data_IF_460345670880
#
_entry.id   IF_460345670880
#
_cell.length_a   1.000
_cell.length_b   1.000
_cell.length_c   1.000
_cell.angle_alpha   90.00
_cell.angle_beta   90.00
_cell.angle_gamma   90.00
#
_symmetry.space_group_name_H-M   'P 1'
#
loop_
_entity.id
_entity.type
_entity.pdbx_description
1 polymer ?
#
# COMPACT_ATOMS: atom_id res chain seq x y z
N UNK A 1 2.09 -6.07 -7.30
CA UNK A 1 3.26 -4.80 -6.74
C UNK A 1 4.94 -5.25 -6.35
N UNK A 2 5.09 -6.86 -5.88
CA UNK A 2 5.99 -7.61 -5.45
C UNK A 2 7.05 -7.40 -6.24
N UNK A 3 7.26 -7.68 -7.87
CA UNK A 3 7.41 -8.29 -8.83
C UNK A 3 8.12 -6.65 -9.46
N UNK A 4 6.84 -5.47 -9.59
CA UNK A 4 7.31 -4.32 -9.53
C UNK A 4 8.57 -3.64 -8.52
N UNK A 5 8.47 -3.75 -7.87
CA UNK A 5 9.23 -3.47 -6.40
C UNK A 5 11.27 -4.14 -7.35
N UNK A 6 10.66 -5.45 -7.29
CA UNK A 6 11.84 -6.45 -7.12
C UNK A 6 12.71 -5.40 -8.90
N UNK A 7 11.88 -5.43 -9.31
CA UNK A 7 12.07 -4.74 -11.23
C UNK A 7 12.83 -3.02 -10.76
N UNK A 8 11.93 -2.35 -9.93
CA UNK A 8 12.75 -1.28 -9.42
C UNK A 8 13.60 -1.29 -8.29
N UNK A 9 14.11 -2.16 -7.76
CA UNK A 9 15.63 -2.60 -6.99
C UNK A 9 16.35 -2.40 -7.96
N UNK A 10 16.33 -3.56 -8.80
CA UNK A 10 17.01 -4.09 -9.97
C UNK A 10 17.80 -2.68 -10.69
N UNK A 11 16.71 -1.86 -11.62
CA UNK A 11 16.91 -0.40 -11.72
C UNK A 11 17.40 0.75 -10.76
N UNK A 12 17.60 0.64 -9.93
CA UNK A 12 18.25 1.61 -8.89
C UNK A 12 19.83 0.47 -8.45
N UNK A 13 20.14 -0.81 -8.72
CA UNK A 13 21.31 -1.86 -8.88
C UNK A 13 21.98 -1.30 -9.99
N UNK A 14 21.23 -0.86 -11.39
CA UNK A 14 21.97 -0.16 -12.12
C UNK A 14 22.73 0.52 -12.36
N UNK A 15 21.62 1.49 -11.82
CA UNK A 15 22.09 3.17 -11.58
C UNK A 15 23.25 3.40 -10.49
N UNK A 16 23.23 2.68 -9.86
CA UNK A 16 24.49 3.32 -8.80
C UNK A 16 25.27 2.34 -9.14
N UNK A 17 25.13 1.31 -10.02
CA UNK A 17 26.81 0.47 -10.17
C UNK A 17 27.15 1.14 -11.58
N UNK A 18 26.44 1.98 -12.77
CA UNK A 18 26.72 3.04 -13.46
C UNK A 18 27.50 4.30 -12.70
N UNK A 19 27.19 4.37 -11.62
CA UNK A 19 28.02 5.98 -10.97
C UNK A 19 28.71 5.60 -10.02
N UNK A 20 28.38 4.55 -9.28
CA UNK A 20 29.95 3.97 -8.08
C UNK A 20 30.40 2.49 -8.87
N UNK A 21 31.50 2.76 -9.77
CA UNK A 21 31.61 1.14 -10.89
C UNK A 21 32.55 0.40 -9.88
N UNK A 22 33.66 1.16 -8.55
CA UNK A 22 33.84 0.57 -7.57
C UNK A 22 33.53 -0.33 -6.93
N UNK A 23 32.53 -0.06 -6.72
CA UNK A 23 31.38 -0.83 -5.15
C UNK A 23 31.18 -2.42 -5.59
N UNK A 24 31.90 -3.19 -4.09
CA UNK A 24 31.03 -4.39 -4.49
C UNK A 24 29.59 -4.72 -5.20
N UNK A 25 28.98 -6.16 -5.32
CA UNK A 25 27.58 -6.24 -5.45
C UNK A 25 26.55 -6.60 -4.19
N UNK A 26 27.45 -6.46 -3.22
CA UNK A 26 26.72 -6.65 -2.26
C UNK A 26 26.12 -5.49 -1.00
N UNK A 27 27.25 -3.96 -1.53
CA UNK A 27 27.13 -2.34 -1.55
C UNK A 27 26.24 -2.22 -2.03
N UNK A 28 26.20 -2.64 -3.71
CA UNK A 28 25.33 -1.65 -4.53
C UNK A 28 24.09 -2.31 -4.07
N UNK A 29 23.81 -3.37 -3.93
CA UNK A 29 22.67 -4.17 -3.06
C UNK A 29 21.83 -3.71 -2.09
N UNK A 30 22.71 -3.61 -0.72
CA UNK A 30 22.11 -2.89 0.42
C UNK A 30 22.16 -1.53 -0.18
N UNK A 31 22.68 -0.77 -0.64
CA UNK A 31 22.38 0.75 -1.03
C UNK A 31 20.53 0.54 -1.90
N UNK A 32 20.94 -0.17 -2.85
CA UNK A 32 19.44 0.37 -3.51
C UNK A 32 18.25 -0.43 -3.08
N UNK A 33 18.53 -1.94 -2.09
CA UNK A 33 17.42 -2.10 -0.99
C UNK A 33 16.74 -0.62 0.02
N UNK A 34 17.56 -0.19 0.11
CA UNK A 34 17.50 1.12 1.27
C UNK A 34 16.88 2.16 0.28
N UNK A 35 17.11 2.41 -1.07
CA UNK A 35 16.40 3.22 -1.72
C UNK A 35 15.42 3.09 -2.26
N UNK A 36 15.12 1.64 -2.34
CA UNK A 36 14.03 1.37 -2.81
C UNK A 36 12.87 0.88 -1.63
N UNK A 37 13.61 0.85 -0.17
CA UNK A 37 12.60 1.13 0.88
C UNK A 37 11.78 2.35 0.70
N UNK A 38 12.61 3.42 0.72
CA UNK A 38 12.51 4.71 0.97
C UNK A 38 11.38 5.30 0.21
N UNK A 39 12.08 4.52 -0.75
CA UNK A 39 10.51 5.15 -2.21
C UNK A 39 9.13 4.19 -2.20
N UNK A 40 9.61 3.24 -1.46
CA UNK A 40 7.91 2.98 -1.03
C UNK A 40 6.86 3.40 -0.39
N UNK A 41 8.16 3.64 0.99
CA UNK A 41 7.58 4.88 2.35
C UNK A 41 7.27 6.30 1.79
N UNK A 42 7.84 6.76 0.90
CA UNK A 42 7.76 7.74 0.19
C UNK A 42 6.18 7.79 -0.49
N UNK A 43 5.97 7.19 -1.61
CA UNK A 43 4.76 6.49 -2.41
C UNK A 43 3.57 6.32 -1.21
N UNK A 44 3.77 5.19 -0.84
CA UNK A 44 2.68 5.39 0.21
C UNK A 44 2.18 6.24 1.29
N UNK A 45 3.30 7.40 1.65
CA UNK A 45 2.46 8.14 2.28
C UNK A 45 2.14 9.26 1.53
N UNK A 46 2.65 9.87 0.34
CA UNK A 46 2.16 11.15 -0.46
C UNK A 46 1.27 10.61 -1.29
N UNK A 47 1.21 9.25 -1.96
CA UNK A 47 0.68 9.13 -3.06
C UNK A 47 -0.83 8.35 -2.83
N UNK A 48 -0.90 6.99 -2.47
CA UNK A 48 -1.40 6.13 -1.92
C UNK A 48 -2.50 6.90 -0.40
N UNK A 49 -1.81 7.00 0.33
CA UNK A 49 -2.62 7.31 1.31
C UNK A 49 -3.44 8.39 0.97
N UNK A 50 -3.34 9.48 0.39
CA UNK A 50 -3.73 10.65 -0.07
C UNK A 50 -4.83 10.20 -1.23
N UNK A 51 -4.64 9.26 -1.46
CA UNK A 51 -5.68 8.56 -2.75
C UNK A 51 -7.04 8.37 -2.23
N UNK A 52 -6.97 7.12 -1.37
CA UNK A 52 -7.78 6.94 -0.07
C UNK A 52 -7.89 7.93 0.87
N UNK A 53 -8.12 9.18 0.98
CA UNK A 53 -8.53 10.11 1.48
C UNK A 53 -8.10 11.37 0.48
N UNK A 54 -9.15 11.13 -0.33
CA UNK A 54 -9.35 12.43 -0.79
C UNK A 54 -9.73 13.92 -0.13
N UNK A 55 -8.94 14.41 0.67
CA UNK A 55 -9.55 16.03 1.38
C UNK A 55 -8.13 16.53 0.81
N UNK A 56 -8.55 17.66 1.26
CA UNK A 56 -7.23 18.55 0.76
C UNK A 56 -6.15 18.93 2.16
N UNK A 57 -7.14 19.10 3.42
CA UNK A 57 -6.30 19.10 4.55
C UNK A 57 -5.32 17.97 4.79
N UNK A 58 -5.73 16.79 4.25
CA UNK A 58 -5.12 15.32 4.31
C UNK A 58 -3.90 15.62 3.52
N UNK A 59 -4.31 15.75 2.36
CA UNK A 59 -3.29 15.34 1.33
C UNK A 59 -1.90 17.24 1.61
N UNK A 60 -2.59 18.33 2.15
CA UNK A 60 -1.45 18.59 2.59
C UNK A 60 -0.65 18.18 3.75
N UNK A 61 -1.26 17.47 4.67
CA UNK A 61 -0.57 16.70 5.98
C UNK A 61 0.31 15.91 5.76
N UNK A 62 -0.07 15.50 4.64
CA UNK A 62 0.82 14.06 4.13
C UNK A 62 1.74 14.69 3.46
N UNK A 63 1.52 15.55 2.91
CA UNK A 63 2.93 16.01 1.76
C UNK A 63 3.99 16.66 2.67
N UNK A 64 3.61 16.90 3.74
CA UNK A 64 4.12 17.79 4.97
C UNK A 64 4.38 16.72 5.72
N UNK A 65 3.96 15.71 6.16
CA UNK A 65 4.63 14.53 6.85
C UNK A 65 6.38 14.38 5.87
N UNK A 66 6.27 13.95 4.66
CA UNK A 66 7.50 13.83 4.24
C UNK A 66 7.95 14.55 3.79
N UNK A 67 7.44 16.24 2.87
CA UNK A 67 8.27 17.22 2.68
C UNK A 67 8.48 18.24 3.07
N UNK A 68 7.47 18.62 4.33
CA UNK A 68 7.43 19.06 5.50
C UNK A 68 6.49 20.68 4.79
N UNK A 69 5.88 22.06 5.04
CA UNK A 69 4.96 22.67 4.70
C UNK A 69 5.74 23.59 3.93
N UNK A 70 7.30 23.35 3.98
CA UNK A 70 8.08 24.12 2.68
C UNK A 70 7.82 23.39 1.39
N UNK A 71 7.64 22.35 1.42
CA UNK A 71 7.07 21.76 0.13
C UNK A 71 8.35 21.04 -0.05
N UNK A 72 7.75 20.06 -1.31
CA UNK A 72 8.92 19.48 -2.28
C UNK A 72 9.86 20.59 -3.27
N UNK A 73 9.79 21.07 -3.18
CA UNK A 73 11.10 21.99 -4.05
C UNK A 73 12.03 22.73 -3.67
N UNK A 74 11.53 23.15 -2.37
CA UNK A 74 12.17 23.44 -1.32
C UNK A 74 13.28 22.55 -0.76
N UNK A 75 12.55 21.06 -0.39
CA UNK A 75 13.40 20.03 -0.31
C UNK A 75 14.08 19.19 -0.91
N UNK A 76 14.09 19.14 -1.99
CA UNK A 76 15.00 18.77 -3.08
C UNK A 76 16.37 19.71 -3.41
N UNK A 77 15.83 20.91 -3.35
CA UNK A 77 17.12 22.14 -4.01
C UNK A 77 17.69 22.55 -2.20
N UNK A 78 17.16 22.20 -1.22
CA UNK A 78 18.28 23.32 0.21
C UNK A 78 18.13 21.81 1.10
N UNK A 79 17.61 20.69 0.69
CA UNK A 79 17.64 20.05 1.72
C UNK A 79 16.74 20.67 3.04
N UNK A 80 16.84 20.19 3.91
CA UNK A 80 16.21 20.26 5.56
C UNK A 80 16.82 22.20 5.77
N UNK A 81 16.10 22.67 5.40
CA UNK A 81 16.28 23.87 5.81
C UNK A 81 15.80 24.26 7.72
N UNK A 82 15.12 23.62 8.74
CA UNK A 82 15.02 23.53 9.97
C UNK A 82 14.76 22.50 10.65
N UNK A 83 15.06 21.91 11.77
CA UNK A 83 14.68 21.16 12.70
C UNK A 83 13.31 20.68 12.70
N UNK A 84 12.38 21.53 12.76
CA UNK A 84 11.07 21.35 12.58
C UNK A 84 10.73 20.79 11.81
N UNK A 85 10.12 19.52 12.10
CA UNK A 85 9.64 18.27 10.87
C UNK A 85 8.35 18.80 10.79
N UNK A 86 7.64 19.80 10.89
CA UNK A 86 6.50 20.75 10.07
C UNK A 86 7.34 21.69 9.16
N UNK A 87 8.10 21.88 9.50
CA UNK A 87 8.94 22.59 8.40
C UNK A 87 9.86 22.16 7.31
N UNK A 88 10.21 20.97 7.80
CA UNK A 88 11.34 20.01 6.92
C UNK A 88 11.20 18.56 6.45
N UNK A 89 9.62 18.18 6.99
CA UNK A 89 8.80 16.64 7.04
C UNK A 89 9.84 16.24 7.92
N UNK A 90 9.52 14.73 8.11
CA UNK A 90 9.81 13.63 9.12
C UNK A 90 11.38 13.09 8.41
N UNK A 91 11.35 12.85 7.07
CA UNK A 91 13.04 12.38 6.94
C UNK A 91 14.00 12.95 7.07
N UNK A 92 14.96 12.75 7.67
CA UNK A 92 16.50 12.82 8.12
C UNK A 92 16.30 14.15 9.28
N UNK A 93 15.29 14.32 10.06
CA UNK A 93 14.91 14.35 11.58
C UNK A 93 15.23 13.65 12.62
N UNK A 94 15.82 14.08 13.61
CA UNK A 94 16.42 13.09 14.77
C UNK A 94 15.22 12.20 15.36
N UNK A 95 15.88 10.90 15.64
CA UNK A 95 14.97 9.71 15.49
C UNK A 95 13.89 9.61 16.81
N UNK A 96 12.78 9.13 16.78
CA UNK A 96 12.01 9.82 18.15
C UNK A 96 11.27 8.18 18.18
N UNK A 97 11.11 7.51 19.26
CA UNK A 97 10.33 6.49 19.30
C UNK A 97 9.15 6.47 19.87
N UNK A 98 8.45 7.89 20.60
CA UNK A 98 7.18 8.46 21.46
C UNK A 98 6.77 7.45 22.49
N UNK A 99 7.76 7.48 23.37
CA UNK A 99 7.84 5.75 24.30
C UNK A 99 7.28 4.43 23.99
N UNK A 100 7.44 4.27 22.77
CA UNK A 100 6.81 2.98 22.29
C UNK A 100 8.35 2.56 21.57
N UNK A 101 8.54 0.96 21.80
CA UNK A 101 9.13 0.60 20.56
C UNK A 101 8.95 0.53 19.42
N UNK A 102 9.84 0.42 18.15
CA UNK A 102 10.23 0.22 17.41
C UNK A 102 8.83 -1.46 16.47
N UNK A 103 8.04 -1.26 16.79
CA UNK A 103 7.35 -1.95 16.82
C UNK A 103 5.50 -1.92 15.85
N UNK A 104 4.43 -2.89 15.34
CA UNK A 104 3.69 -2.34 15.08
C UNK A 104 2.46 -2.55 16.69
N UNK A 105 1.64 -1.90 16.44
CA UNK A 105 0.97 -2.32 17.80
C UNK A 105 -0.40 -3.23 17.20
N UNK A 106 -0.82 -3.78 18.21
CA UNK A 106 -1.88 -4.36 17.88
C UNK A 106 -3.09 -3.67 17.14
N UNK A 107 -3.17 -2.30 18.41
CA UNK A 107 -4.02 -1.33 17.68
C UNK A 107 -4.61 -1.36 16.05
N UNK A 108 -3.10 -0.92 15.35
CA UNK A 108 -2.83 -0.48 14.19
C UNK A 108 -3.10 -1.80 13.48
N UNK A 109 -2.51 -2.72 14.12
CA UNK A 109 -3.02 -4.04 13.02
C UNK A 109 -4.41 -4.59 13.08
N UNK A 110 -5.12 -4.08 13.54
CA UNK A 110 -6.83 -4.11 13.96
C UNK A 110 -7.17 -3.16 12.86
N UNK A 111 -6.74 -2.20 12.46
CA UNK A 111 -7.16 -0.94 11.90
C UNK A 111 -6.90 -1.01 10.44
N UNK A 112 -5.00 -1.50 10.41
CA UNK A 112 -4.90 -2.15 8.96
C UNK A 112 -5.55 -3.42 8.19
N UNK A 113 -6.69 -3.63 8.80
CA UNK A 113 -7.56 -5.22 8.62
C UNK A 113 -8.26 -4.79 7.17
N UNK A 114 -7.49 -3.70 6.11
CA UNK A 114 -8.10 -3.47 4.72
C UNK A 114 -8.87 -4.67 3.85
N UNK A 115 -9.41 -6.01 4.30
CA UNK A 115 -9.87 -7.34 3.77
C UNK A 115 -11.26 -6.77 2.94
N UNK A 116 -12.17 -6.02 3.62
CA UNK A 116 -12.87 -5.63 2.67
C UNK A 116 -12.69 -4.41 1.43
N UNK A 117 -11.23 -4.37 1.12
CA UNK A 117 -10.92 -3.50 -0.23
C UNK A 117 -11.02 -4.91 -1.11
N UNK A 118 -10.43 -5.96 -0.85
CA UNK A 118 -10.40 -7.21 -1.82
C UNK A 118 -11.77 -7.47 -2.32
N UNK A 119 -11.92 -7.12 -3.37
CA UNK A 119 -13.26 -7.61 -4.01
C UNK A 119 -13.34 -9.69 -4.23
N UNK A 120 -14.25 -9.82 -4.35
CA UNK A 120 -14.38 -10.98 -4.89
C UNK A 120 -14.28 -11.94 -5.95
N UNK A 121 -14.29 -10.95 -6.63
CA UNK A 121 -14.07 -11.16 -8.65
C UNK A 121 -13.52 -9.94 -9.41
N UNK A 122 -12.21 -10.54 -9.97
CA UNK A 122 -11.72 -9.81 -10.80
C UNK A 122 -12.18 -9.88 -12.59
N UNK A 123 -12.30 -8.64 -13.09
CA UNK A 123 -12.51 -8.13 -14.39
C UNK A 123 -11.49 -8.07 -14.90
N UNK A 124 -10.49 -8.81 -15.38
CA UNK A 124 -8.96 -8.55 -16.01
C UNK A 124 -9.27 -8.69 -17.19
N UNK A 125 -8.53 -7.22 -17.82
CA UNK A 125 -8.66 -6.85 -18.84
C UNK A 125 -6.78 -6.20 -19.59
N UNK A 126 -7.49 -6.30 -20.44
CA UNK A 126 -6.04 -5.87 -21.47
C UNK A 126 -5.25 -4.49 -21.57
N UNK A 127 -4.02 -4.15 -21.07
CA UNK A 127 -3.66 -3.31 -21.18
C UNK A 127 -3.49 -2.53 -22.90
N UNK A 128 -3.22 -3.20 -23.56
CA UNK A 128 -3.26 -3.07 -25.20
C UNK A 128 -4.44 -2.26 -25.49
N UNK A 129 -5.64 -2.43 -25.35
CA UNK A 129 -7.18 -2.16 -25.73
C UNK A 129 -8.08 -2.52 -24.77
N UNK A 130 -7.79 -2.46 -23.69
CA UNK A 130 -9.15 -2.57 -22.74
C UNK A 130 -10.16 -3.74 -23.00
N UNK A 131 -9.76 -4.49 -23.89
CA UNK A 131 -10.38 -5.76 -23.99
C UNK A 131 -10.74 -6.50 -22.60
N UNK A 132 -12.04 -7.43 -22.16
CA UNK A 132 -11.88 -8.13 -21.37
C UNK A 132 -10.94 -9.29 -21.82
N UNK A 133 -9.86 -9.96 -20.58
CA UNK A 133 -9.46 -11.17 -21.04
C UNK A 133 -9.93 -12.49 -20.31
N UNK A 134 -10.62 -12.13 -18.99
CA UNK A 134 -11.40 -13.38 -18.34
C UNK A 134 -11.75 -12.45 -16.65
N UNK A 135 -13.20 -13.16 -16.50
CA UNK A 135 -13.26 -12.93 -15.32
C UNK A 135 -12.82 -13.90 -14.21
N UNK A 136 -12.75 -13.57 -13.51
CA UNK A 136 -11.61 -14.53 -11.97
C UNK A 136 -12.49 -14.10 -11.02
N UNK A 137 -12.62 -15.60 -10.11
CA UNK A 137 -12.46 -15.22 -9.11
C UNK A 137 -11.70 -15.12 -7.42
N UNK A 138 -11.69 -14.14 -6.97
CA UNK A 138 -10.07 -13.71 -6.46
C UNK A 138 -9.89 -14.93 -5.71
N UNK A 139 -10.13 -15.68 -4.90
CA UNK A 139 -9.63 -16.94 -5.03
C UNK A 139 -8.80 -17.57 -5.50
N UNK A 140 -9.02 -17.46 -6.93
CA UNK A 140 -7.60 -17.99 -8.05
C UNK A 140 -6.86 -17.18 -8.41
N UNK A 141 -6.49 -15.82 -7.53
CA UNK A 141 -5.30 -15.21 -7.72
C UNK A 141 -4.78 -15.12 -6.31
N UNK A 142 -5.28 -15.46 -5.71
CA UNK A 142 -4.42 -15.66 -4.06
C UNK A 142 -3.56 -16.72 -4.02
N UNK A 143 -2.48 -16.33 -2.91
CA UNK A 143 -1.56 -17.67 -2.56
C UNK A 143 -0.61 -18.65 -3.68
N UNK A 144 -0.40 -19.20 -3.61
CA UNK A 144 -0.20 -20.27 -5.04
C UNK A 144 -0.54 -20.40 -6.37
N UNK A 145 -1.84 -20.04 -6.21
CA UNK A 145 -2.82 -19.54 -7.52
C UNK A 145 -2.11 -18.93 -8.08
N UNK A 146 -1.54 -17.50 -7.51
CA UNK A 146 -1.10 -16.78 -8.17
C UNK A 146 0.26 -16.98 -9.48
N UNK A 147 0.87 -17.85 -8.97
CA UNK A 147 1.65 -18.31 -10.43
C UNK A 147 1.47 -19.10 -11.24
N UNK A 148 0.43 -19.38 -11.26
CA UNK A 148 -0.54 -20.18 -12.76
C UNK A 148 -1.17 -18.91 -13.18
N UNK A 149 -2.37 -18.23 -12.77
CA UNK A 149 -2.38 -16.95 -13.20
C UNK A 149 -1.72 -16.36 -13.90
N UNK A 150 -0.19 -16.00 -13.58
CA UNK A 150 0.63 -14.82 -14.50
C UNK A 150 1.39 -16.32 -15.66
N UNK A 151 1.15 -17.37 -15.49
CA UNK A 151 1.38 -18.00 -16.57
C UNK A 151 0.68 -17.47 -17.66
N UNK A 152 -0.78 -17.10 -17.67
CA UNK A 152 -1.93 -17.16 -18.77
C UNK A 152 -2.24 -15.62 -18.47
N UNK A 153 -1.81 -14.82 -18.00
CA UNK A 153 -2.06 -13.33 -17.72
C UNK A 153 -0.84 -12.42 -17.63
N UNK A 154 -0.08 -11.81 -18.51
CA UNK A 154 0.70 -10.74 -18.38
C UNK A 154 0.48 -9.91 -17.58
N UNK A 155 1.96 -9.42 -16.40
CA UNK A 155 1.59 -8.73 -15.73
C UNK A 155 1.34 -7.21 -15.89
N UNK A 156 1.36 -6.80 -17.05
CA UNK A 156 0.94 -5.79 -17.91
C UNK A 156 -0.53 -5.46 -17.34
N UNK A 157 -0.95 -6.55 -18.10
CA UNK A 157 -2.54 -6.78 -17.82
C UNK A 157 -2.94 -6.35 -16.96
N UNK A 158 -2.61 -7.40 -15.84
CA UNK A 158 -2.72 -7.44 -14.28
C UNK A 158 -2.89 -5.98 -13.74
N UNK A 159 -1.45 -4.71 -14.02
CA UNK A 159 -1.18 -4.04 -13.56
C UNK A 159 -2.63 -2.92 -14.37
N UNK A 160 -2.50 -3.23 -15.07
CA UNK A 160 -3.78 -1.96 -15.75
C UNK A 160 -4.97 -2.47 -15.63
N UNK A 161 -5.52 -3.51 -14.76
CA UNK A 161 -6.44 -3.61 -14.38
C UNK A 161 -6.96 -3.05 -13.15
N UNK A 162 -5.45 -3.77 -11.91
CA UNK A 162 -5.82 -2.61 -11.06
C UNK A 162 -6.22 -1.22 -11.07
N UNK A 163 -5.58 -0.84 -12.01
CA UNK A 163 -5.82 0.70 -12.05
C UNK A 163 -6.76 1.50 -12.86
N UNK A 164 -7.92 0.69 -13.41
CA UNK A 164 -8.98 0.57 -13.83
C UNK A 164 -10.43 -0.18 -13.36
N UNK A 165 -10.02 -1.31 -12.56
CA UNK A 165 -11.11 -1.86 -11.85
C UNK A 165 -11.20 -1.16 -10.11
N UNK A 166 -12.06 -1.45 -9.33
CA UNK A 166 -12.44 -0.36 -8.35
C UNK A 166 -12.10 -1.34 -7.10
N UNK A 167 -11.55 -1.41 -5.95
CA UNK A 167 -11.62 -2.03 -4.73
C UNK A 167 -13.06 -1.94 -4.36
N UNK A 168 -13.01 -3.25 -3.48
CA UNK A 168 -13.89 -3.22 -2.52
C UNK A 168 -14.34 -1.92 -1.35
N UNK A 169 -15.12 -1.49 -0.56
CA UNK A 169 -15.35 -0.49 0.20
C UNK A 169 -15.25 -1.08 1.58
N UNK A 170 -14.41 -0.13 2.54
CA UNK A 170 -14.52 -0.29 4.18
C UNK A 170 -15.75 -0.38 4.57
N UNK A 171 -16.89 -1.01 4.73
CA UNK A 171 -17.92 -1.10 5.22
C UNK A 171 -18.51 -2.40 6.03
N UNK A 172 -19.49 -2.65 6.31
CA UNK A 172 -20.40 -4.20 6.75
C UNK A 172 -21.04 -4.53 5.52
N UNK A 173 -20.90 -5.82 5.89
CA UNK A 173 -21.30 -7.03 4.71
C UNK A 173 -20.16 -7.11 3.36
N UNK A 174 -19.21 -6.18 3.60
CA UNK A 174 -18.05 -6.42 2.29
C UNK A 174 -16.81 -6.56 2.68
N UNK A 175 -16.74 -7.34 3.89
CA UNK A 175 -15.83 -8.49 3.81
C UNK A 175 -15.89 -10.06 3.06
N UNK A 176 -14.65 -10.29 2.29
CA UNK A 176 -14.13 -11.23 1.16
C UNK A 176 -14.96 -12.58 1.64
N UNK A 177 -15.89 -12.86 0.71
CA UNK A 177 -16.42 -14.45 0.71
C UNK A 177 -15.26 -15.82 1.18
N UNK A 178 -14.29 -15.35 0.17
CA UNK A 178 -13.01 -16.37 0.57
C UNK A 178 -12.27 -16.09 1.10
N UNK A 179 -12.24 -15.16 2.24
CA UNK A 179 -11.51 -15.17 3.82
C UNK A 179 -12.47 -15.11 4.72
N UNK A 180 -14.09 -15.51 4.44
CA UNK A 180 -15.28 -16.37 5.44
C UNK A 180 -15.21 -17.40 5.47
N UNK A 181 -14.78 -18.19 4.10
CA UNK A 181 -14.99 -19.26 3.99
C UNK A 181 -13.28 -19.88 3.78
N UNK A 182 -12.18 -19.61 4.17
CA UNK A 182 -11.34 -19.57 4.34
C UNK A 182 -10.73 -21.05 4.30
N UNK A 183 -10.72 -22.23 3.01
CA UNK A 183 -10.54 -23.50 3.39
C UNK A 183 -8.92 -23.68 3.95
N UNK A 184 -8.56 -24.57 4.83
CA UNK A 184 -7.13 -24.87 4.75
C UNK A 184 -6.57 -25.76 4.37
N UNK A 185 -5.79 -26.41 4.46
CA UNK A 185 -4.90 -27.85 3.91
C UNK A 185 -5.14 -28.63 4.32
N UNK A 186 -6.24 -28.71 5.58
CA UNK A 186 -6.47 -30.01 6.37
C UNK A 186 -7.98 -29.63 5.66
N UNK A 187 -8.24 -29.12 5.05
CA UNK A 187 -9.79 -29.22 4.57
C UNK A 187 -11.00 -28.52 5.77
N UNK A 188 -10.27 -27.90 6.84
CA UNK A 188 -11.57 -27.49 8.12
C UNK A 188 -11.79 -25.83 7.22
N UNK A 189 -12.82 -25.30 7.44
CA UNK A 189 -12.99 -23.90 6.94
C UNK A 189 -12.66 -23.08 8.12
N UNK A 190 -12.10 -21.73 8.20
CA UNK A 190 -11.71 -20.77 8.76
C UNK A 190 -12.32 -19.54 8.58
N UNK A 191 -13.74 -18.87 9.30
CA UNK A 191 -13.98 -17.35 8.60
C UNK A 191 -12.73 -16.42 9.31
N UNK A 192 -12.49 -15.90 8.86
CA UNK A 192 -11.11 -15.00 8.71
C UNK A 192 -11.67 -13.91 9.90
N UNK A 193 -13.02 -13.10 9.62
CA UNK A 193 -13.52 -11.79 10.11
C UNK A 193 -13.85 -12.42 11.66
N UNK A 194 -14.69 -13.89 11.79
CA UNK A 194 -14.06 -14.13 13.61
C UNK A 194 -13.38 -14.53 13.97
N UNK A 195 -11.99 -14.61 12.85
CA UNK A 195 -10.69 -14.78 14.10
C UNK A 195 -10.38 -13.44 14.09
N UNK A 196 -10.47 -12.58 13.66
CA UNK A 196 -9.79 -11.24 13.50
C UNK A 196 -10.48 -10.66 14.53
N UNK A 197 -11.88 -11.00 14.78
CA UNK A 197 -12.23 -10.20 16.37
C UNK A 197 -11.95 -10.83 17.81
N UNK A 198 -11.52 -11.91 17.32
CA UNK A 198 -11.28 -13.10 18.48
C UNK A 198 -9.92 -12.85 18.99
N UNK A 199 -9.31 -12.54 18.08
CA UNK A 199 -8.02 -12.39 18.07
C UNK A 199 -8.32 -10.44 18.91
N UNK A 200 -8.43 -10.09 18.23
CA UNK A 200 -8.63 -9.02 19.07
C UNK A 200 -8.95 -8.67 20.43
N UNK A 201 -10.08 -9.40 20.82
CA UNK A 201 -10.48 -9.79 22.39
C UNK A 201 -9.10 -10.72 22.85
N UNK A 202 -8.52 -11.24 22.58
CA UNK A 202 -7.36 -12.13 23.01
C UNK A 202 -6.45 -10.78 23.48
N UNK A 203 -6.53 -10.55 22.71
CA UNK A 203 -5.09 -9.57 22.84
C UNK A 203 -5.01 -8.04 23.49
N UNK A 204 -7.36 -8.12 23.96
CA UNK A 204 -7.10 -6.82 24.82
C UNK A 204 -7.35 -5.79 24.58
N UNK A 205 -7.75 -5.44 23.32
CA UNK A 205 -7.74 -4.27 22.09
C UNK A 205 -8.96 -3.67 22.51
N UNK A 206 -9.12 -3.06 23.33
CA UNK A 206 -10.30 -1.59 23.41
C UNK A 206 -11.44 -2.12 22.80
N UNK A 207 -12.78 -2.05 23.10
CA UNK A 207 -13.90 -2.24 22.63
C UNK A 207 -14.17 -0.37 21.66
N UNK A 208 -15.28 -0.63 20.82
CA UNK A 208 -14.97 0.97 19.47
C UNK A 208 -15.30 2.18 20.31
N UNK A 209 -16.27 2.23 21.42
CA UNK A 209 -16.45 3.31 22.22
C UNK A 209 -15.64 3.83 23.09
N UNK A 210 -14.72 3.36 24.03
CA UNK A 210 -13.51 3.12 24.67
C UNK A 210 -12.24 3.58 23.68
N UNK A 211 -11.83 2.94 22.34
CA UNK A 211 -10.99 3.61 21.61
C UNK A 211 -11.54 5.09 21.43
N UNK A 212 -12.37 5.07 21.00
CA UNK A 212 -12.81 6.96 20.81
C UNK A 212 -12.53 7.80 21.94
N UNK A 213 -12.81 7.61 23.21
CA UNK A 213 -12.01 7.81 24.08
C UNK A 213 -10.57 8.25 24.82
N UNK A 214 -9.94 6.88 24.42
CA UNK A 214 -8.90 7.22 23.68
C UNK A 214 -7.99 8.01 23.16
N UNK A 215 -8.33 7.83 22.19
CA UNK A 215 -8.24 9.13 21.08
C UNK A 215 -8.69 10.88 21.29
N UNK A 216 -9.67 11.07 22.54
CA UNK A 216 -10.40 12.43 23.20
C UNK A 216 -11.38 12.84 21.63
N UNK A 217 -11.85 11.47 21.35
CA UNK A 217 -13.39 11.89 20.57
C UNK A 217 -14.24 11.55 21.42
N UNK A 218 -15.85 11.94 21.10
CA UNK A 218 -16.98 11.57 21.34
C UNK A 218 -17.19 10.22 21.33
N UNK A 219 -17.81 9.41 22.09
CA UNK A 219 -18.19 7.97 21.93
C UNK A 219 -19.66 7.89 21.72
N UNK A 220 -20.47 7.06 20.62
CA UNK A 220 -21.14 6.75 20.40
C UNK A 220 -22.28 6.64 21.58
N UNK A 221 -23.67 7.29 21.58
CA UNK A 221 -24.63 6.86 22.30
C UNK A 221 -25.55 5.57 21.87
N UNK A 222 -25.71 5.59 20.71
CA UNK A 222 -26.91 4.90 20.14
C UNK A 222 -26.13 4.44 19.08
N UNK A 223 -26.81 3.45 18.21
CA UNK A 223 -26.46 2.65 17.16
C UNK A 223 -26.44 3.19 16.23
N UNK A 224 -28.06 3.98 15.78
CA UNK A 224 -27.76 5.06 14.48
C UNK A 224 -27.04 6.29 14.71
N UNK A 225 -26.38 6.86 15.51
CA UNK A 225 -25.26 7.42 15.86
C UNK A 225 -23.66 6.41 14.51
N UNK A 226 -23.65 5.79 14.76
CA UNK A 226 -22.29 4.84 14.39
C UNK A 226 -22.63 4.73 12.57
N UNK A 227 -24.36 4.75 12.74
CA UNK A 227 -24.29 4.09 10.87
C UNK A 227 -25.87 4.98 10.44
N UNK A 228 -26.19 5.63 10.12
CA UNK A 228 -27.87 5.90 9.58
C UNK A 228 -28.64 5.09 8.59
N UNK A 229 -27.66 3.78 7.99
CA UNK A 229 -28.59 2.93 7.42
C UNK A 229 -29.07 2.42 9.13
N UNK A 230 -30.55 2.29 8.71
CA UNK A 230 -31.40 1.58 10.15
C UNK A 230 -31.50 -0.04 9.89
N UNK A 231 -31.21 -0.87 8.87
CA UNK A 231 -31.25 -2.10 8.96
C UNK A 231 -29.66 -2.25 9.77
N UNK A 232 -28.54 -2.25 9.74
CA UNK A 232 -27.92 -2.31 10.09
C UNK A 232 -27.24 -1.57 11.26
N UNK A 233 -28.16 -0.64 11.98
CA UNK A 233 -27.96 -0.36 13.02
C UNK A 233 -28.83 -1.20 14.36
N UNK A 234 -29.94 -1.71 13.34
CA UNK A 234 -30.60 -2.37 14.01
C UNK A 234 -30.16 -4.13 14.63
N UNK A 235 -29.02 -4.41 13.25
CA UNK A 235 -28.57 -5.80 13.24
C UNK A 235 -27.78 -5.04 14.48
N UNK A 236 -26.95 -4.54 14.47
CA UNK A 236 -25.98 -4.33 15.74
C UNK A 236 -26.48 -4.50 16.65
N UNK A 237 -27.12 -3.63 17.01
CA UNK A 237 -28.05 -3.33 18.15
C UNK A 237 -28.86 -4.54 18.84
N UNK A 238 -29.03 -5.69 17.63
CA UNK A 238 -29.39 -7.19 17.86
C UNK A 238 -28.15 -7.95 18.69
N UNK A 239 -26.77 -8.32 17.99
CA UNK A 239 -26.17 -8.69 17.98
C UNK A 239 -25.25 -8.75 18.83
N UNK A 240 -25.55 -7.15 19.68
CA UNK A 240 -24.81 -6.77 20.85
C UNK A 240 -25.30 -6.48 22.00
N UNK A 241 -26.73 -6.80 21.70
CA UNK A 241 -27.95 -7.08 22.60
C UNK A 241 -28.27 -5.37 23.26
N UNK A 242 -27.81 -4.51 22.27
CA UNK A 242 -28.54 -3.46 22.99
C UNK A 242 -27.14 -2.36 23.75
N UNK A 243 -26.12 -3.32 23.92
CA UNK A 243 -25.45 -2.64 24.42
C UNK A 243 -24.17 -1.87 23.67
N UNK A 244 -24.06 -0.79 23.53
CA UNK A 244 -22.92 -0.45 21.95
C UNK A 244 -21.53 -0.56 22.87
N UNK A 245 -21.14 -0.31 24.09
CA UNK A 245 -19.69 -0.23 24.64
C UNK A 245 -19.37 -1.61 24.42
N UNK A 246 -20.05 -2.61 23.85
CA UNK A 246 -19.22 -4.19 23.26
C UNK A 246 -19.17 -3.98 22.21
N UNK A 247 -19.16 -3.13 21.12
CA UNK A 247 -18.81 -3.22 19.80
C UNK A 247 -17.44 -3.04 19.65
N UNK A 248 -17.13 -4.33 19.11
CA UNK A 248 -15.66 -4.85 18.58
C UNK A 248 -14.98 -3.66 17.48
N UNK A 249 -13.81 -3.65 18.41
CA UNK A 249 -13.13 -2.80 17.37
C UNK A 249 -13.29 -2.72 15.61
N UNK A 250 -13.02 -3.84 15.15
CA UNK A 250 -12.97 -4.52 13.40
C UNK A 250 -14.56 -3.67 13.03
N UNK A 251 -15.60 -4.24 14.00
CA UNK A 251 -17.51 -4.30 13.82
C UNK A 251 -17.57 -2.63 13.27
N UNK A 252 -16.52 -2.08 14.86
CA UNK A 252 -16.90 -0.31 14.42
C UNK A 252 -16.69 0.14 13.56
N UNK A 253 -15.27 0.17 13.12
CA UNK A 253 -14.60 0.54 11.84
C UNK A 253 -15.25 0.16 10.91
N UNK A 254 -15.94 -1.11 10.21
CA UNK A 254 -16.71 -0.66 8.96
C UNK A 254 -18.29 -0.56 9.40
N UNK A 255 -18.47 -0.10 10.84
CA UNK A 255 -19.83 0.20 10.98
C UNK A 255 -20.13 2.00 10.42
N UNK A 256 -19.19 2.71 11.19
CA UNK A 256 -18.84 3.72 11.21
C UNK A 256 -18.96 4.55 10.29
N UNK A 257 -19.70 5.78 9.64
CA UNK A 257 -19.81 6.20 8.33
C UNK A 257 -18.91 7.40 8.18
N UNK A 258 -17.55 7.00 7.07
CA UNK A 258 -16.77 8.16 7.31
C UNK A 258 -16.67 8.99 6.90
N UNK A 259 -15.91 10.13 7.10
CA UNK A 259 -16.22 11.49 6.83
C UNK A 259 -16.15 11.53 5.40
N UNK A 260 -16.70 12.94 4.43
CA UNK A 260 -16.29 12.97 3.03
C UNK A 260 -15.08 12.88 2.70
N UNK A 261 -14.96 11.85 1.65
CA UNK A 261 -13.54 11.71 1.15
C UNK A 261 -13.13 11.39 1.44
N UNK A 262 -13.03 10.49 2.92
CA UNK A 262 -12.73 9.37 3.54
C UNK A 262 -13.04 7.59 3.12
N UNK A 263 -11.69 7.03 2.45
CA UNK A 263 -11.74 5.39 2.26
C UNK A 263 -12.73 4.93 3.81
N UNK A 264 -12.28 5.15 4.97
CA UNK A 264 -12.66 4.29 5.79
C UNK A 264 -13.06 5.34 7.40
N UNK A 265 -13.49 5.07 8.04
CA UNK A 265 -13.91 5.94 9.59
C UNK A 265 -12.67 6.90 9.90
N UNK A 266 -13.35 7.77 10.50
CA UNK A 266 -12.38 8.67 11.09
C UNK A 266 -11.65 8.33 12.52
N UNK A 267 -12.14 6.95 13.09
CA UNK A 267 -11.99 6.64 13.87
C UNK A 267 -10.57 6.13 13.65
N UNK A 268 -10.78 4.83 12.78
CA UNK A 268 -9.44 3.52 11.95
C UNK A 268 -8.72 4.63 11.50
N UNK A 269 -8.85 5.88 11.29
CA UNK A 269 -7.64 6.64 10.14
C UNK A 269 -7.07 7.24 11.39
N UNK A 270 -7.65 7.92 12.41
CA UNK A 270 -6.72 8.50 13.60
C UNK A 270 -5.77 7.87 14.23
N UNK A 271 -6.01 6.46 14.14
CA UNK A 271 -4.91 5.24 14.77
C UNK A 271 -4.24 5.20 13.30
N UNK A 272 -4.23 4.48 12.39
CA UNK A 272 -3.66 4.56 11.17
C UNK A 272 -2.88 5.56 11.00
N UNK A 273 -3.07 6.93 11.01
CA UNK A 273 -1.83 8.13 10.66
C UNK A 273 -0.61 8.17 11.79
N UNK A 274 -1.29 8.38 13.18
CA UNK A 274 -0.58 8.27 14.08
C UNK A 274 0.61 7.03 14.41
N UNK A 275 -0.01 6.10 14.35
CA UNK A 275 1.23 5.11 13.85
C UNK A 275 2.02 4.87 13.01
N UNK A 276 1.62 5.02 11.39
CA UNK A 276 2.33 5.22 10.44
C UNK A 276 3.20 6.36 9.95
N UNK A 277 3.07 7.75 10.81
CA UNK A 277 4.14 8.61 11.19
C UNK A 277 4.84 8.42 12.17
N UNK A 278 4.35 7.83 13.48
CA UNK A 278 5.40 7.34 14.68
C UNK A 278 6.44 6.47 14.02
N UNK A 279 6.02 4.94 12.52
CA UNK A 279 7.00 4.41 12.64
C UNK A 279 8.00 4.67 11.83
N UNK A 280 7.42 5.98 10.98
CA UNK A 280 8.56 6.67 9.96
C UNK A 280 9.37 7.37 11.11
N UNK A 281 9.28 8.06 11.89
CA UNK A 281 9.85 8.76 13.00
C UNK A 281 10.64 8.03 13.93
N UNK A 282 10.74 7.12 13.93
CA UNK A 282 10.92 5.59 15.17
C UNK A 282 11.96 5.17 13.48
N UNK A 283 11.93 4.96 13.06
CA UNK A 283 13.28 4.16 12.16
C UNK A 283 14.13 5.06 11.62
N UNK A 284 15.21 4.85 12.09
CA UNK A 284 16.74 5.47 11.99
C UNK A 284 16.77 5.60 9.98
N UNK A 285 16.53 4.64 9.91
CA UNK A 285 16.90 4.79 7.84
C UNK A 285 15.81 5.88 7.41
N UNK A 286 14.59 6.36 7.94
CA UNK A 286 14.30 7.60 7.64
C UNK A 286 14.22 9.00 8.30
N UNK A 287 15.46 8.48 9.54
CA UNK A 287 15.22 9.74 10.40
C UNK A 287 17.08 10.17 10.11
N UNK A 288 17.97 9.61 11.15
CA UNK A 288 19.20 10.01 11.43
C UNK A 288 20.15 9.54 10.10
N UNK A 289 19.77 8.66 9.71
CA UNK A 289 20.61 7.47 8.26
C UNK A 289 19.91 8.47 7.16
N UNK A 290 18.41 9.16 6.84
CA UNK A 290 17.75 9.60 5.86
C UNK A 290 18.91 10.79 5.46
N UNK A 291 20.07 10.71 4.51
CA UNK A 291 20.97 11.47 4.49
C UNK A 291 22.17 10.91 2.99
N UNK A 292 22.72 11.90 2.16
CA UNK A 292 23.81 11.59 1.53
C UNK A 292 24.90 10.72 1.76
N UNK A 293 25.32 10.99 2.93
CA UNK A 293 26.54 9.60 3.20
C UNK A 293 25.90 8.04 3.12
N UNK A 294 24.81 7.54 3.44
CA UNK A 294 23.83 6.28 3.76
C UNK A 294 23.27 6.44 2.39
N UNK A 295 22.36 7.39 1.57
CA UNK A 295 21.76 6.82 0.55
C UNK A 295 22.41 6.91 -1.00
N UNK A 296 23.33 8.20 -0.50
CA UNK A 296 24.12 8.33 -1.86
C UNK A 296 23.46 9.55 -1.97
N UNK A 297 23.97 10.92 -2.85
CA UNK A 297 23.35 11.98 -3.65
C UNK A 297 22.90 11.15 -4.31
N UNK A 298 23.23 10.09 -5.31
CA UNK A 298 22.12 9.81 -6.59
C UNK A 298 20.86 8.91 -5.91
N UNK A 299 20.65 8.07 -4.98
CA UNK A 299 19.89 7.61 -4.15
C UNK A 299 18.86 8.71 -3.96
N UNK A 300 18.83 9.61 -3.20
CA UNK A 300 18.52 10.79 -2.72
C UNK A 300 17.33 11.12 -3.86
N UNK A 301 18.54 11.77 -4.74
CA UNK A 301 17.79 11.95 -6.21
C UNK A 301 16.50 11.14 -6.84
N UNK A 302 16.98 9.50 -6.95
CA UNK A 302 15.88 8.77 -6.99
C UNK A 302 14.82 8.87 -6.21
N UNK A 303 14.91 8.68 -4.98
CA UNK A 303 13.82 8.87 -4.51
C UNK A 303 12.81 10.43 -4.51
N UNK A 304 13.16 11.17 -4.64
CA UNK A 304 12.39 12.41 -5.03
C UNK A 304 12.41 12.84 -6.03
N UNK A 305 12.70 12.45 -7.42
CA UNK A 305 12.09 12.11 -8.29
C UNK A 305 10.92 11.51 -9.25
N UNK A 306 11.16 9.69 -8.32
CA UNK A 306 10.05 8.96 -8.61
C UNK A 306 9.19 9.05 -7.87
N UNK A 307 7.62 8.46 -8.64
CA UNK A 307 6.50 8.65 -8.35
C UNK A 307 6.25 7.26 -8.54
N UNK A 308 4.79 6.37 -8.47
CA UNK A 308 4.74 5.26 -9.08
C UNK A 308 4.32 5.30 -10.29
N UNK A 309 3.51 6.55 -10.86
CA UNK A 309 3.49 6.16 -12.22
C UNK A 309 4.91 6.49 -12.78
N UNK A 310 5.51 6.86 -12.24
CA UNK A 310 7.14 6.94 -13.07
C UNK A 310 7.76 5.24 -12.78
N UNK A 311 7.66 4.74 -11.60
CA UNK A 311 7.76 3.16 -11.26
C UNK A 311 7.15 2.42 -12.13
N UNK A 312 6.21 2.72 -12.77
CA UNK A 312 5.25 2.05 -13.08
C UNK A 312 5.28 1.91 -15.24
N UNK A 313 6.08 3.13 -15.64
CA UNK A 313 5.88 3.32 -16.54
C UNK A 313 7.80 3.14 -17.15
N UNK A 314 8.55 2.80 -16.08
CA UNK A 314 9.77 1.98 -16.47
C UNK A 314 9.67 1.01 -16.92
N UNK A 315 9.01 0.46 -16.01
CA UNK A 315 8.85 -1.14 -15.98
C UNK A 315 7.76 -2.01 -17.34
N UNK A 316 6.67 -1.09 -17.30
CA UNK A 316 5.60 -1.17 -18.01
C UNK A 316 5.11 0.21 -18.90
N UNK A 317 6.24 0.72 -20.14
CA UNK A 317 5.99 1.87 -20.91
C UNK A 317 4.49 1.41 -21.38
N UNK A 318 3.49 -0.12 -21.81
CA UNK A 318 2.31 -0.14 -22.57
C UNK A 318 1.84 0.81 -21.38
N UNK A 319 1.63 1.35 -20.44
CA UNK A 319 0.65 1.91 -19.45
C UNK A 319 0.30 3.19 -19.96
N UNK A 320 1.46 4.05 -20.50
CA UNK A 320 1.69 5.30 -20.79
C UNK A 320 0.29 6.14 -21.27
N UNK A 321 -0.98 5.42 -22.21
CA UNK A 321 -1.69 5.37 -22.59
C UNK A 321 -3.31 5.73 -21.48
N UNK A 322 -3.11 4.67 -20.55
CA UNK A 322 -4.07 4.62 -19.69
C UNK A 322 -3.78 5.43 -18.67
N UNK A 323 -2.07 6.02 -17.96
CA UNK A 323 -1.89 6.68 -16.99
C UNK A 323 -1.77 8.30 -17.63
N UNK A 324 -2.04 8.85 -18.57
CA UNK A 324 -2.00 9.98 -19.41
C UNK A 324 -3.04 10.89 -18.76
N UNK A 325 -1.95 11.89 -18.14
CA UNK A 325 -3.15 13.28 -16.92
C UNK A 325 -3.63 12.79 -15.89
N UNK A 326 -3.05 11.17 -15.72
CA UNK A 326 -3.38 10.62 -14.02
C UNK A 326 -2.33 10.72 -13.29
N UNK A 327 -2.38 12.41 -12.34
CA UNK A 327 -1.80 12.96 -11.04
C UNK A 327 -1.42 12.06 -9.88
N UNK A 328 -1.81 10.74 -9.74
CA UNK A 328 -1.69 9.71 -8.90
C UNK A 328 -2.23 8.48 -9.25
N UNK A 329 -1.28 7.76 -9.36
CA UNK A 329 -1.57 6.37 -9.61
C UNK A 329 -2.21 5.19 -9.01
N UNK A 330 -2.63 5.44 -7.73
CA UNK A 330 -3.89 5.03 -7.03
C UNK A 330 -5.35 5.66 -7.33
N UNK A 331 -5.40 7.13 -8.19
CA UNK A 331 -6.23 7.18 -8.58
C UNK A 331 -6.96 6.49 -9.69
N UNK A 332 -7.98 5.94 -10.36
CA UNK A 332 -8.34 5.45 -11.14
C UNK A 332 -7.84 6.10 -12.62
N UNK A 333 -7.43 4.75 -13.37
CA UNK A 333 -6.33 5.45 -14.56
C UNK A 333 -7.54 5.43 -15.83
N UNK A 334 -7.08 5.72 -16.88
CA UNK A 334 -8.46 6.35 -18.01
C UNK A 334 -8.19 4.44 -18.80
N UNK A 335 -9.32 4.20 -19.03
CA UNK A 335 -9.83 3.63 -19.53
C UNK A 335 -9.57 3.19 -20.86
N UNK A 336 -9.29 2.18 -21.38
CA UNK A 336 -8.84 1.77 -22.87
C UNK A 336 -9.79 2.19 -23.50
N UNK A 337 -9.91 2.48 -24.71
CA UNK A 337 -11.31 2.19 -25.89
C UNK A 337 -10.89 0.69 -26.56
N UNK A 338 -11.96 -0.02 -26.48
CA UNK A 338 -12.24 -1.23 -27.00
C UNK A 338 -11.94 -1.23 -28.16
N UNK A 339 -10.57 -1.50 -29.22
CA UNK A 339 -10.63 -2.08 -30.30
C UNK A 339 -9.38 -1.22 -30.91
N UNK A 340 -8.86 0.15 -30.17
CA UNK A 340 -7.83 0.39 -30.79
C UNK A 340 -6.35 0.20 -30.41
N UNK A 341 -6.13 -0.91 -31.59
CA UNK A 341 -4.47 -1.22 -31.70
C UNK A 341 -3.42 -0.62 -31.46
N UNK A 342 -3.21 -0.38 -30.23
CA UNK A 342 -1.78 0.36 -29.54
C UNK A 342 -1.06 -0.55 -30.63
N UNK A 343 0.24 0.41 -31.22
CA UNK A 343 1.31 -0.38 -31.76
C UNK A 343 2.43 -1.13 -30.78
N UNK A 344 2.93 -2.90 -30.99
CA UNK A 344 3.38 -3.52 -30.13
C UNK A 344 4.72 -2.52 -29.89
N UNK A 345 5.26 -2.48 -28.83
CA UNK A 345 6.72 -1.94 -27.88
C UNK A 345 7.26 -3.87 -28.23
N UNK A 346 8.56 -3.89 -28.36
CA UNK A 346 8.98 -5.00 -28.41
C UNK A 346 8.96 -5.48 -27.30
N UNK A 347 8.71 -7.00 -27.47
CA UNK A 347 8.01 -7.12 -25.96
C UNK A 347 9.93 -7.95 -25.20
N UNK A 348 9.42 -7.45 -23.66
CA UNK A 348 10.64 -7.82 -23.10
C UNK A 348 11.13 -9.41 -22.93
N UNK A 349 10.22 -10.18 -23.41
CA UNK A 349 10.75 -11.87 -24.01
C UNK A 349 11.76 -12.21 -24.86
N UNK A 350 12.00 -11.03 -25.52
CA UNK A 350 13.16 -11.25 -26.50
C UNK A 350 14.78 -11.19 -25.72
N UNK A 351 14.54 -9.42 -24.75
CA UNK A 351 15.44 -9.00 -24.21
C UNK A 351 15.76 -10.55 -22.92
N UNK A 352 14.93 -10.88 -22.30
CA UNK A 352 14.62 -12.20 -21.17
C UNK A 352 15.81 -13.42 -22.08
N UNK A 353 15.61 -13.82 -23.12
CA UNK A 353 16.00 -14.70 -23.86
C UNK A 353 17.59 -14.53 -24.25
N UNK A 354 17.46 -13.12 -24.87
CA UNK A 354 19.09 -12.55 -25.27
C UNK A 354 19.66 -12.49 -24.08
N UNK A 355 19.53 -12.35 -22.86
CA UNK A 355 21.03 -12.59 -21.28
C UNK A 355 20.47 -13.52 -21.14
N UNK A 356 19.54 -15.05 -21.14
CA UNK A 356 19.91 -16.43 -21.19
C UNK A 356 20.80 -17.01 -21.74
N UNK A 357 21.38 -16.79 -23.44
CA UNK A 357 21.79 -17.20 -24.26
C UNK A 357 23.49 -16.74 -23.90
N UNK A 358 23.57 -16.00 -23.73
CA UNK A 358 24.97 -15.43 -23.06
C UNK A 358 25.84 -15.89 -21.40
N UNK A 359 24.66 -16.31 -20.66
CA UNK A 359 25.01 -17.31 -19.03
C UNK A 359 25.83 -18.34 -19.66
N UNK A 360 26.93 -18.75 -19.57
CA UNK A 360 26.87 -20.19 -20.02
C UNK A 360 26.52 -21.16 -18.59
N UNK A 361 27.06 -22.51 -18.57
CA UNK A 361 26.69 -23.46 -17.55
C UNK A 361 27.27 -22.94 -16.37
N UNK A 362 26.53 -22.89 -15.27
CA UNK A 362 27.05 -22.76 -13.87
C UNK A 362 27.48 -24.07 -13.67
N UNK A 363 28.65 -24.39 -13.16
CA UNK A 363 29.13 -25.98 -12.96
C UNK A 363 28.47 -26.13 -11.28
N UNK A 364 28.00 -27.44 -11.33
CA UNK A 364 27.44 -27.78 -10.11
C UNK A 364 28.38 -28.87 -10.01
N UNK A 365 29.23 -28.44 -8.74
CA UNK A 365 30.06 -28.65 -7.65
C UNK A 365 29.94 -28.37 -6.40
N UNK A 366 28.96 -29.54 -5.50
CA UNK A 366 29.36 -29.37 -3.96
C UNK A 366 28.97 -30.88 -3.96
N UNK A 367 30.58 -31.03 -3.38
CA UNK A 367 30.38 -31.89 -1.98
C UNK A 367 31.58 -31.76 -1.06
N UNK A 368 31.45 -32.67 -0.41
CA UNK A 368 30.48 -33.21 0.60
C UNK A 368 30.79 -32.62 2.31
#
# INVERSE_FOLDING_TARGET
LHTLFTLEHNAICDRIRGVYSSWSDERVYQTAKLINSALMAKIHTVEWTTAILPNKVLQTGMSANWWGLAGQPVRTTWGRISKSEAISGIPGSERHHHGAPFALTEEFVTVYRLHPLIPDEVRVQAARDGSVIKDVDFKQLALRNAVSFFDEVPIVDAMYTMGVEHPGAMVLHNYPNFLRNLTLPDGEILDMAAVDILKDRERGIPRYNQFRRLLHMRPFKTFEQITPNRSWSAKLKEVYEGDIERIDPLVGMLSETPPAGFGFSDTAFRIFILMASRRIKSDRFFTDDYNPRVYTPEGMRWIAENDMSAVLLRHYPELAPALRGVTNAFAPWNRLPIGRKVARAPGHREVLAERRSTAGPVDSQVAP
#
